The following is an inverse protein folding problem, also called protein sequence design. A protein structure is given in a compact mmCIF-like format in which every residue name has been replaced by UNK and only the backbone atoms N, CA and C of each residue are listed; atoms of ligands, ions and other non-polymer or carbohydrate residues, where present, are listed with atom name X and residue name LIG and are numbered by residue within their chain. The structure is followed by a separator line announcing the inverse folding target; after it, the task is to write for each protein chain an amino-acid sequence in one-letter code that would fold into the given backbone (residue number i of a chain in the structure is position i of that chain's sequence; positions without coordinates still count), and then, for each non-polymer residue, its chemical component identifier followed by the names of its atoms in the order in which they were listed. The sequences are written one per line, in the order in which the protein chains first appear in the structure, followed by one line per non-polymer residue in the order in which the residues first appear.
data_IF_893514707157
#
_entry.id   IF_893514707157
#
_cell.length_a   1.000
_cell.length_b   1.000
_cell.length_c   1.000
_cell.angle_alpha   90.00
_cell.angle_beta   90.00
_cell.angle_gamma   90.00
#
_symmetry.space_group_name_H-M   'P 1'
#
loop_
_entity.id
_entity.type
_entity.pdbx_description
1 polymer ?
#
# COMPACT_ATOMS: atom_id res chain seq x y z
N UNK A 1 5.78 -2.71 -18.64
CA UNK A 1 5.00 -1.20 -18.16
C UNK A 1 5.67 -1.58 -16.70
N UNK A 2 6.48 -2.43 -16.06
CA UNK A 2 6.93 -2.10 -15.06
C UNK A 2 8.03 -1.58 -14.99
N UNK A 3 8.74 -1.97 -15.62
CA UNK A 3 10.39 -1.35 -16.41
C UNK A 3 10.19 0.30 -16.72
N UNK A 4 9.26 0.37 -17.57
CA UNK A 4 9.49 2.16 -17.82
C UNK A 4 8.62 3.09 -16.25
N UNK A 5 7.90 2.26 -15.57
CA UNK A 5 7.53 3.02 -14.09
C UNK A 5 9.26 2.97 -13.18
N UNK A 6 10.07 1.93 -13.05
CA UNK A 6 11.25 1.92 -12.24
C UNK A 6 12.17 3.02 -12.97
N UNK A 7 12.33 3.57 -14.50
CA UNK A 7 13.08 4.23 -15.37
C UNK A 7 13.21 5.58 -14.29
N UNK A 8 12.29 5.77 -13.66
CA UNK A 8 12.28 7.21 -12.81
C UNK A 8 13.18 7.22 -11.79
N UNK A 9 13.28 5.78 -10.93
CA UNK A 9 13.92 5.79 -9.67
C UNK A 9 15.51 5.12 -10.42
N UNK A 10 15.63 4.29 -11.39
CA UNK A 10 16.38 3.93 -12.21
C UNK A 10 16.83 3.84 -13.56
N UNK A 11 17.16 5.01 -14.23
CA UNK A 11 17.55 5.36 -15.57
C UNK A 11 18.35 4.06 -16.26
N UNK A 12 17.67 3.58 -17.03
CA UNK A 12 18.18 2.34 -17.98
C UNK A 12 17.84 1.48 -17.26
N UNK A 13 17.48 1.04 -16.31
CA UNK A 13 16.79 -0.47 -15.66
C UNK A 13 18.18 -1.19 -15.43
N UNK A 14 19.60 -0.03 -15.23
CA UNK A 14 20.74 -0.82 -14.48
C UNK A 14 20.89 -1.54 -13.34
N UNK A 15 20.44 -1.29 -12.60
CA UNK A 15 20.86 -1.65 -11.13
C UNK A 15 19.40 -2.70 -10.32
N UNK A 16 18.20 -2.35 -10.72
CA UNK A 16 17.21 -3.04 -10.34
C UNK A 16 16.31 -3.72 -11.18
N UNK A 17 16.34 -5.23 -10.40
CA UNK A 17 15.05 -5.70 -11.19
C UNK A 17 13.61 -6.50 -10.45
N UNK A 18 12.64 -5.53 -10.91
CA UNK A 18 11.51 -5.61 -11.00
C UNK A 18 11.27 -7.06 -10.34
N UNK A 19 10.45 -7.31 -8.87
CA UNK A 19 9.93 -8.36 -8.40
C UNK A 19 8.47 -8.43 -7.89
N UNK A 20 8.39 -7.93 -7.26
CA UNK A 20 6.65 -7.44 -7.07
C UNK A 20 6.34 -5.90 -7.47
N UNK A 21 5.13 -5.95 -7.39
CA UNK A 21 4.42 -4.30 -7.38
C UNK A 21 3.07 -5.04 -6.74
N UNK A 22 2.52 -3.48 -6.59
CA UNK A 22 1.48 -3.42 -5.73
C UNK A 22 1.04 -1.99 -5.47
N UNK A 23 -0.03 -1.69 -4.60
CA UNK A 23 -0.83 -0.51 -3.94
C UNK A 23 -0.94 -0.79 -2.87
N UNK A 24 -1.01 1.02 -2.44
CA UNK A 24 -1.40 1.72 -1.18
C UNK A 24 -2.97 2.02 -1.30
N UNK A 25 -3.28 1.14 -0.16
CA UNK A 25 -5.18 1.24 -0.13
C UNK A 25 -5.14 1.27 1.57
N UNK A 26 -6.66 0.95 1.60
CA UNK A 26 -7.61 0.76 2.57
C UNK A 26 -8.49 -0.07 2.43
N UNK A 27 -8.48 -1.03 4.26
CA UNK A 27 -9.69 -1.65 3.94
C UNK A 27 -10.41 -1.75 5.32
N UNK A 28 -11.72 -1.65 5.30
CA UNK A 28 -12.69 -1.28 6.02
C UNK A 28 -13.60 -3.09 6.16
N UNK A 29 -14.12 -3.01 7.68
CA UNK A 29 -15.33 -3.94 8.06
C UNK A 29 -16.24 -4.01 8.00
N UNK A 30 -17.12 -5.00 7.80
CA UNK A 30 -18.67 -4.53 7.70
C UNK A 30 -18.92 -3.92 9.47
N UNK A 31 -18.04 -4.29 10.13
CA UNK A 31 -18.62 -3.15 11.58
C UNK A 31 -18.39 -2.03 10.98
N UNK A 32 -16.97 -1.23 10.96
CA UNK A 32 -16.90 0.00 10.45
C UNK A 32 -18.08 0.59 8.99
N UNK A 33 -18.09 -0.37 8.13
CA UNK A 33 -19.93 0.07 7.01
C UNK A 33 -20.91 0.12 8.01
N UNK A 34 -21.15 -0.74 9.10
CA UNK A 34 -22.50 -0.29 10.02
C UNK A 34 -22.39 0.86 10.45
N UNK A 35 -21.62 1.26 11.40
CA UNK A 35 -21.16 2.17 11.90
C UNK A 35 -21.17 3.86 10.92
N UNK A 36 -21.07 3.48 9.72
CA UNK A 36 -21.17 4.64 8.49
C UNK A 36 -22.32 4.65 7.99
N UNK A 37 -23.45 3.93 8.56
CA UNK A 37 -24.94 3.51 8.11
C UNK A 37 -24.63 3.12 6.75
N UNK A 38 -23.80 2.16 6.36
CA UNK A 38 -24.03 1.79 5.53
C UNK A 38 -23.31 2.45 4.03
N UNK A 39 -23.08 3.81 4.12
CA UNK A 39 -22.75 4.28 2.81
C UNK A 39 -21.23 4.68 2.90
N UNK A 40 -20.69 4.25 2.01
CA UNK A 40 -19.11 5.00 1.82
C UNK A 40 -19.22 6.09 0.93
N UNK A 41 -18.09 6.95 1.34
CA UNK A 41 -17.65 8.56 0.70
C UNK A 41 -17.36 7.90 -0.60
N UNK A 42 -17.77 8.92 -1.84
CA UNK A 42 -16.67 8.58 -3.16
C UNK A 42 -15.90 8.58 -3.18
N UNK A 43 -14.87 9.45 -2.20
CA UNK A 43 -13.39 8.92 -2.49
C UNK A 43 -13.25 8.41 -1.01
N UNK A 44 -12.81 7.06 -1.25
CA UNK A 44 -12.25 6.34 -0.01
C UNK A 44 -11.58 6.94 0.70
N UNK A 45 -10.28 7.55 0.13
CA UNK A 45 -9.41 8.11 1.74
C UNK A 45 -10.19 8.96 2.49
N UNK A 46 -11.03 9.72 1.92
CA UNK A 46 -11.99 10.49 3.40
C UNK A 46 -12.28 9.35 4.24
N UNK A 47 -12.65 8.51 4.59
CA UNK A 47 -12.68 7.50 5.57
C UNK A 47 -11.52 7.85 6.16
N UNK A 48 -10.49 8.11 5.59
CA UNK A 48 -8.72 8.00 7.02
C UNK A 48 -8.57 9.47 6.92
N UNK A 49 -8.95 10.37 6.18
CA UNK A 49 -8.25 11.72 5.86
C UNK A 49 -9.59 13.21 6.80
N UNK A 50 -10.60 12.36 7.26
CA UNK A 50 -11.85 13.48 7.57
C UNK A 50 -12.41 13.21 8.73
N UNK A 51 -12.22 14.02 9.44
CA UNK A 51 -12.67 13.76 10.75
C UNK A 51 -14.08 13.04 11.44
N UNK A 52 -14.83 13.69 9.78
CA UNK A 52 -16.43 13.44 10.41
C UNK A 52 -16.34 12.10 9.98
N UNK A 53 -15.41 11.04 9.58
CA UNK A 53 -15.56 9.58 9.51
C UNK A 53 -14.84 8.75 10.34
N UNK A 54 -13.56 9.59 10.81
CA UNK A 54 -12.92 8.82 11.91
C UNK A 54 -13.08 8.96 13.00
N UNK A 55 -14.13 10.14 13.46
CA UNK A 55 -15.13 10.01 14.74
C UNK A 55 -15.81 8.95 14.76
N UNK A 56 -16.44 8.56 13.62
CA UNK A 56 -17.48 7.57 13.96
C UNK A 56 -16.96 6.21 14.12
N UNK A 57 -15.56 6.32 12.98
CA UNK A 57 -14.73 5.03 13.62
C UNK A 57 -13.77 4.50 14.53
N UNK A 58 -13.75 5.60 15.51
CA UNK A 58 -12.75 5.58 16.53
C UNK A 58 -12.97 4.08 17.59
N UNK A 59 -14.55 4.16 17.61
CA UNK A 59 -14.57 3.37 18.55
C UNK A 59 -14.51 1.68 18.36
N UNK A 60 -14.58 1.25 16.63
CA UNK A 60 -14.23 -0.14 16.38
C UNK A 60 -12.60 -0.06 16.01
N UNK A 61 -11.78 1.16 16.18
CA UNK A 61 -10.28 1.10 15.64
C UNK A 61 -9.58 1.33 14.60
N UNK A 62 -9.18 2.66 14.38
CA UNK A 62 -8.30 3.03 13.27
C UNK A 62 -6.95 2.57 13.18
N UNK A 63 -6.01 1.58 12.37
CA UNK A 63 -4.81 1.52 12.35
C UNK A 63 -4.41 2.84 11.08
N UNK A 64 -3.59 3.43 11.06
CA UNK A 64 -2.49 4.20 9.86
C UNK A 64 -1.67 2.82 10.08
N UNK A 65 -0.66 2.68 8.73
CA UNK A 65 0.73 2.44 8.60
C UNK A 65 1.88 3.29 8.96
N UNK A 66 2.57 2.34 10.43
CA UNK A 66 4.16 3.72 10.88
C UNK A 66 5.05 3.89 9.59
N UNK A 67 4.78 4.18 8.53
CA UNK A 67 5.46 4.41 7.28
C UNK A 67 5.77 5.92 7.21
N UNK A 68 5.67 7.20 7.29
CA UNK A 68 5.34 8.82 6.92
C UNK A 68 6.26 8.42 5.28
N UNK A 69 6.94 8.13 5.01
CA UNK A 69 7.37 7.83 3.89
C UNK A 69 6.49 7.35 2.81
N UNK A 70 5.62 6.80 2.97
CA UNK A 70 4.65 6.41 2.42
C UNK A 70 3.01 7.44 2.63
N UNK A 71 2.91 7.26 3.44
CA UNK A 71 1.88 7.65 4.14
C UNK A 71 1.58 9.78 3.39
N UNK A 72 2.85 10.11 3.69
CA UNK A 72 3.09 11.80 3.00
C UNK A 72 2.84 11.87 1.96
N UNK A 73 3.12 10.87 0.82
CA UNK A 73 2.84 11.29 -0.63
C UNK A 73 1.67 10.97 -0.74
N UNK A 74 0.76 9.48 -0.68
CA UNK A 74 -0.84 9.38 -0.53
C UNK A 74 -1.61 10.83 0.00
N UNK A 75 -1.17 11.51 1.31
CA UNK A 75 -1.94 12.43 1.58
C UNK A 75 -1.49 13.67 0.72
N UNK A 76 -0.28 13.90 0.42
CA UNK A 76 0.01 14.96 -0.66
C UNK A 76 -1.13 14.76 -2.13
N UNK A 77 -1.22 13.75 -2.22
CA UNK A 77 -2.07 13.48 -3.70
C UNK A 77 -3.15 13.75 -3.14
N UNK A 78 -3.90 12.84 -1.95
CA UNK A 78 -5.31 13.05 -2.16
C UNK A 78 -5.63 14.84 -1.98
N UNK A 79 -4.65 15.56 -1.19
CA UNK A 79 -4.66 17.22 -1.26
C UNK A 79 -4.56 17.90 -3.05
N UNK A 80 -4.24 17.26 -3.71
CA UNK A 80 -3.91 17.09 -4.91
C UNK A 80 -2.47 18.17 -5.00
N UNK A 81 -1.46 18.04 -4.22
CA UNK A 81 0.07 18.56 -3.98
C UNK A 81 0.60 17.59 -4.69
N UNK A 82 2.12 17.85 -4.96
CA UNK A 82 3.21 17.28 -5.56
C UNK A 82 3.19 16.14 -4.57
N UNK A 83 3.71 14.41 -4.67
CA UNK A 83 3.64 13.47 -4.12
C UNK A 83 5.42 13.61 -3.37
N UNK A 84 5.74 14.00 -4.46
CA UNK A 84 7.71 14.42 -3.88
C UNK A 84 7.43 15.15 -2.47
N UNK A 85 7.04 16.16 -2.48
CA UNK A 85 6.77 16.79 -1.37
C UNK A 85 7.59 17.71 -1.00
N UNK A 86 8.08 18.74 -2.73
CA UNK A 86 9.06 19.06 -2.69
C UNK A 86 9.10 20.44 -2.48
N UNK A 87 7.21 21.02 -1.86
CA UNK A 87 7.56 22.09 -0.77
C UNK A 87 6.91 21.57 0.17
N UNK A 88 7.87 22.33 1.42
CA UNK A 88 7.78 22.20 2.98
C UNK A 88 6.43 22.20 3.25
N UNK A 89 5.76 23.60 2.87
CA UNK A 89 4.53 23.79 3.20
C UNK A 89 3.64 23.01 2.90
N UNK A 90 3.60 22.06 2.07
CA UNK A 90 2.43 21.30 1.75
C UNK A 90 3.00 19.95 2.39
N UNK A 91 3.83 19.60 3.31
CA UNK A 91 4.42 18.39 4.16
C UNK A 91 3.87 19.21 5.39
N UNK A 92 3.79 20.35 5.76
CA UNK A 92 3.11 21.06 7.04
C UNK A 92 1.53 21.29 6.76
N UNK A 93 1.12 21.07 5.84
CA UNK A 93 -0.48 21.48 5.32
C UNK A 93 -0.96 19.71 5.45
N UNK A 94 -0.31 18.80 5.07
CA UNK A 94 -0.80 17.04 5.13
C UNK A 94 -0.42 17.06 6.67
N UNK A 95 0.76 17.59 7.66
CA UNK A 95 0.93 17.43 8.63
C UNK A 95 -0.56 17.49 9.91
N UNK A 96 -1.06 18.34 9.05
CA UNK A 96 -2.30 19.22 9.69
C UNK A 96 -3.29 18.45 9.82
N UNK A 97 -3.60 17.87 8.48
CA UNK A 97 -4.55 16.65 8.40
C UNK A 97 -4.40 15.56 9.35
N UNK A 98 -3.08 15.14 9.52
CA UNK A 98 -2.75 13.87 10.12
C UNK A 98 -3.69 14.20 11.29
N UNK A 99 -3.14 15.33 12.25
CA UNK A 99 -2.98 16.24 13.47
C UNK A 99 -4.78 15.72 13.90
N UNK A 100 -5.51 16.32 12.83
CA UNK A 100 -6.82 16.22 13.32
C UNK A 100 -7.27 15.04 13.14
N UNK A 101 -6.80 14.19 12.49
CA UNK A 101 -7.10 12.78 13.33
C UNK A 101 -6.91 11.62 14.00
N UNK A 102 -6.03 12.47 14.38
CA UNK A 102 -4.35 11.47 15.39
C UNK A 102 -5.48 11.13 16.50
N UNK A 103 -6.13 11.61 17.04
CA UNK A 103 -7.34 11.51 18.15
C UNK A 103 -7.94 10.34 18.22
N UNK A 104 -8.41 9.94 16.94
CA UNK A 104 -9.52 8.72 16.60
C UNK A 104 -8.44 7.25 16.27
N UNK A 105 -7.19 7.89 15.97
CA UNK A 105 -5.90 6.41 15.41
C UNK A 105 -6.04 5.32 17.04
N UNK A 106 -6.13 4.27 16.73
CA UNK A 106 -6.14 3.62 17.90
C UNK A 106 -4.54 3.23 17.79
N UNK A 107 -3.72 3.22 16.35
CA UNK A 107 -2.60 2.64 16.64
C UNK A 107 -1.91 2.86 15.08
N UNK A 108 -0.93 2.89 15.25
CA UNK A 108 0.17 3.02 14.31
C UNK A 108 0.99 1.82 14.26
N UNK A 109 1.30 1.29 12.90
CA UNK A 109 1.60 -0.20 13.03
C UNK A 109 2.08 -0.67 11.70
N UNK A 110 3.60 -0.75 11.98
CA UNK A 110 4.10 -1.88 10.47
C UNK A 110 3.62 -3.20 9.62
N UNK A 111 2.67 -3.87 10.83
CA UNK A 111 1.72 -4.61 10.80
C UNK A 111 0.32 -4.82 10.49
N UNK A 112 -0.53 -4.75 10.27
CA UNK A 112 -1.83 -4.91 10.95
C UNK A 112 -2.61 -5.69 10.16
N UNK A 113 -2.32 -6.97 9.55
CA UNK A 113 -2.99 -8.12 9.19
C UNK A 113 -3.42 -9.09 9.89
N UNK A 114 -2.67 -8.79 11.49
CA UNK A 114 -3.62 -10.17 12.22
C UNK A 114 -4.90 -9.16 12.88
N UNK A 115 -4.65 -7.77 13.34
CA UNK A 115 -5.44 -7.48 13.88
C UNK A 115 -6.78 -6.95 12.95
N UNK A 116 -6.48 -6.85 11.96
CA UNK A 116 -7.63 -6.71 10.87
C UNK A 116 -8.48 -8.10 10.81
N UNK A 117 -7.95 -9.03 10.42
CA UNK A 117 -8.36 -10.05 10.54
C UNK A 117 -9.09 -10.95 11.59
N UNK A 118 -8.87 -10.45 12.48
CA UNK A 118 -9.35 -10.38 14.02
C UNK A 118 -10.74 -9.88 14.24
N UNK A 119 -10.62 -8.63 13.54
CA UNK A 119 -11.47 -7.43 13.74
C UNK A 119 -11.44 -6.56 14.73
N UNK A 120 -9.89 -6.58 15.31
CA UNK A 120 -9.83 -5.29 16.53
C UNK A 120 -9.68 -4.20 16.26
N UNK A 121 -9.50 -3.81 14.96
CA UNK A 121 -9.55 -2.38 13.93
C UNK A 121 -10.24 -2.40 12.84
N UNK A 122 -11.09 -1.81 12.69
CA UNK A 122 -12.41 -2.01 11.10
C UNK A 122 -12.33 -0.75 9.99
N UNK A 123 -11.20 -0.07 10.18
CA UNK A 123 -10.33 0.62 9.31
C UNK A 123 -8.44 0.66 9.62
N UNK A 124 -7.65 0.14 8.33
CA UNK A 124 -7.02 0.44 7.96
C UNK A 124 -6.27 0.69 6.59
N UNK A 125 -5.19 1.32 7.09
CA UNK A 125 -4.17 2.10 5.46
C UNK A 125 -3.01 0.84 5.36
N UNK A 126 -3.07 0.16 3.83
CA UNK A 126 -1.57 -0.55 4.28
C UNK A 126 -1.27 -0.69 2.73
N UNK A 127 -0.46 -1.91 2.52
CA UNK A 127 -0.33 -2.50 1.02
C UNK A 127 -1.39 -3.06 1.46
N UNK A 128 -1.91 -3.00 -0.44
CA UNK A 128 -2.88 -3.59 -0.83
C UNK A 128 -3.23 -5.63 -0.75
N UNK A 129 -1.49 -6.52 -1.02
CA UNK A 129 -1.68 -7.80 -0.60
C UNK A 129 -2.09 -8.03 0.87
N UNK A 130 -1.15 -7.49 1.76
CA UNK A 130 -1.43 -7.28 3.67
C UNK A 130 -2.94 -7.28 3.78
N UNK A 131 -3.55 -6.10 3.11
CA UNK A 131 -5.18 -6.36 3.51
C UNK A 131 -5.79 -7.71 3.25
N UNK A 132 -5.37 -7.73 1.71
CA UNK A 132 -6.27 -9.14 1.22
C UNK A 132 -5.57 -10.05 1.89
N UNK A 133 -4.24 -10.40 2.18
CA UNK A 133 -4.42 -11.90 3.40
C UNK A 133 -4.97 -11.03 4.67
N UNK A 134 -5.04 -10.17 5.22
CA UNK A 134 -5.67 -10.30 6.41
C UNK A 134 -7.40 -10.89 6.02
N UNK A 135 -7.80 -10.37 4.89
CA UNK A 135 -9.49 -10.57 4.12
C UNK A 135 -9.33 -12.37 4.17
N UNK A 136 -8.27 -13.05 3.87
CA UNK A 136 -8.36 -14.34 3.34
C UNK A 136 -8.12 -15.29 4.84
N UNK A 137 -7.17 -14.60 6.14
CA UNK A 137 -7.09 -15.40 7.10
C UNK A 137 -8.34 -14.97 7.97
N UNK A 138 -8.96 -13.53 7.72
CA UNK A 138 -10.55 -13.95 8.35
C UNK A 138 -11.78 -14.67 8.02
N UNK A 139 -11.48 -14.85 6.62
CA UNK A 139 -12.52 -16.28 5.86
C UNK A 139 -12.46 -17.40 6.25
N UNK A 140 -10.87 -17.38 6.42
CA UNK A 140 -10.31 -19.27 6.84
C UNK A 140 -10.90 -19.45 7.96
N UNK A 141 -10.79 -18.82 8.95
CA UNK A 141 -11.14 -18.54 10.70
C UNK A 141 -12.88 -18.75 10.40
N UNK A 142 -13.44 -18.11 9.61
CA UNK A 142 -15.02 -18.17 9.50
C UNK A 142 -15.35 -16.91 10.72
N UNK A 143 -14.38 -16.30 11.05
CA UNK A 143 -15.18 -14.92 12.47
C UNK A 143 -16.26 -13.84 12.01
N UNK A 144 -16.74 -13.75 10.62
CA UNK A 144 -17.51 -12.72 10.43
C UNK A 144 -16.95 -11.48 9.74
N UNK A 145 -16.04 -11.08 9.95
CA UNK A 145 -15.50 -9.69 9.89
C UNK A 145 -15.89 -8.58 9.15
N UNK A 146 -16.26 -9.30 7.69
CA UNK A 146 -16.22 -8.77 6.55
C UNK A 146 -15.35 -7.82 6.31
N UNK A 147 -14.06 -8.11 5.64
CA UNK A 147 -13.36 -7.16 5.29
C UNK A 147 -13.71 -6.80 3.82
N UNK A 148 -13.39 -5.78 3.55
CA UNK A 148 -13.65 -4.74 1.87
C UNK A 148 -12.34 -4.22 1.98
N UNK A 149 -11.49 -4.72 1.00
CA UNK A 149 -9.94 -3.88 0.61
C UNK A 149 -10.75 -2.89 -0.61
N UNK A 150 -10.57 -1.56 -0.35
CA UNK A 150 -11.03 -0.39 -1.22
C UNK A 150 -9.95 -0.16 -2.51
N UNK A 151 -10.89 0.33 -3.33
CA UNK A 151 -9.44 1.03 -4.38
C UNK A 151 -10.00 2.34 -4.60
N UNK A 152 -9.52 3.17 -3.74
CA UNK A 152 -9.88 4.57 -4.43
C UNK A 152 -9.28 5.51 -5.04
N UNK A 153 -9.59 6.63 -5.91
CA UNK A 153 -8.74 7.34 -6.71
C UNK A 153 -7.52 7.92 -6.08
N UNK A 154 -6.19 7.48 -7.08
CA UNK A 154 -5.19 8.24 -6.12
C UNK A 154 -4.59 6.81 -5.37
N UNK A 155 -4.61 5.84 -5.96
CA UNK A 155 -3.55 4.75 -5.04
C UNK A 155 -2.36 5.30 -4.88
N UNK A 156 -0.89 4.77 -4.22
CA UNK A 156 0.19 5.25 -4.82
C UNK A 156 0.83 3.47 -5.48
N UNK A 157 1.41 3.61 -6.14
CA UNK A 157 1.92 2.66 -7.02
C UNK A 157 3.43 1.87 -6.64
N UNK A 158 3.56 0.72 -5.90
CA UNK A 158 4.91 0.94 -5.58
C UNK A 158 5.61 -0.39 -6.97
N UNK A 159 7.27 -0.60 -6.25
CA UNK A 159 7.36 -1.72 -7.20
C UNK A 159 9.09 -2.19 -6.35
N UNK A 160 8.74 -3.53 -5.64
CA UNK A 160 9.27 -4.20 -4.95
C UNK A 160 10.94 -4.51 -6.03
N UNK A 161 12.13 -4.49 -5.95
CA UNK A 161 13.01 -4.65 -6.71
C UNK A 161 14.00 -5.34 -5.95
N UNK A 162 14.99 -6.24 -6.79
CA UNK A 162 16.07 -7.00 -6.61
C UNK A 162 17.31 -5.84 -6.87
N UNK A 163 18.19 -5.48 -5.78
CA UNK A 163 19.47 -4.91 -6.32
C UNK A 163 20.58 -6.15 -5.73
N UNK A 164 21.61 -5.89 -6.26
CA UNK A 164 23.04 -6.15 -5.65
C UNK A 164 23.90 -5.24 -5.63
N UNK A 165 24.24 -5.11 -4.00
CA UNK A 165 25.65 -4.46 -3.68
C UNK A 165 26.85 -4.42 -4.42
N UNK A 166 27.14 -2.81 -4.70
CA UNK A 166 28.77 -3.14 -5.40
C UNK A 166 30.06 -3.52 -5.28
N UNK A 167 29.42 -3.72 -3.14
CA UNK A 167 30.43 -4.81 -2.61
C UNK A 167 30.27 -6.25 -2.10
N UNK A 168 29.37 -6.87 -2.90
CA UNK A 168 28.81 -8.15 -2.79
C UNK A 168 29.53 -9.24 -3.23
N UNK A 169 30.45 -10.10 -1.94
CA UNK A 169 31.30 -11.02 -2.75
C UNK A 169 30.81 -11.96 -3.57
N UNK A 170 29.15 -12.22 -3.36
CA UNK A 170 28.84 -13.64 -4.08
C UNK A 170 27.81 -13.58 -5.42
N UNK A 171 28.32 -12.29 -6.27
CA UNK A 171 27.56 -11.95 -7.53
C UNK A 171 27.22 -12.97 -7.97
N UNK A 172 27.84 -13.95 -8.47
CA UNK A 172 27.31 -15.10 -9.20
C UNK A 172 25.83 -16.27 -8.45
N UNK A 173 26.46 -16.00 -7.28
CA UNK A 173 25.02 -16.40 -6.80
C UNK A 173 23.81 -15.81 -6.42
N UNK A 174 24.20 -14.56 -6.40
CA UNK A 174 23.00 -13.26 -6.14
C UNK A 174 22.09 -13.53 -7.51
N UNK A 175 22.97 -13.43 -9.09
CA UNK A 175 22.25 -13.52 -10.18
C UNK A 175 21.21 -14.83 -10.30
N UNK A 176 21.73 -15.93 -9.87
CA UNK A 176 21.12 -17.26 -9.90
C UNK A 176 20.05 -17.42 -8.72
N UNK A 177 19.96 -16.76 -7.76
CA UNK A 177 18.93 -16.37 -6.98
C UNK A 177 17.60 -15.61 -7.84
N UNK A 178 17.93 -14.76 -8.12
CA UNK A 178 17.50 -13.59 -8.66
C UNK A 178 16.60 -14.31 -10.03
N UNK A 179 17.37 -14.89 -10.66
CA UNK A 179 16.86 -15.91 -11.63
C UNK A 179 15.64 -17.07 -11.73
N UNK A 180 16.35 -17.34 -10.16
CA UNK A 180 15.26 -18.55 -9.58
C UNK A 180 14.32 -17.71 -9.30
N UNK A 181 13.69 -16.61 -8.75
CA UNK A 181 12.55 -15.73 -8.07
C UNK A 181 12.33 -15.90 -8.89
N UNK A 182 12.49 -15.21 -10.38
CA UNK A 182 11.88 -14.83 -11.70
C UNK A 182 11.64 -15.94 -12.28
N UNK A 183 11.80 -17.24 -12.10
CA UNK A 183 10.77 -17.87 -12.83
C UNK A 183 9.77 -18.20 -12.63
N UNK A 184 8.58 -17.93 -13.55
CA UNK A 184 7.31 -18.10 -13.82
C UNK A 184 6.31 -18.85 -12.64
N UNK A 185 7.17 -20.43 -12.66
CA UNK A 185 6.36 -20.93 -11.52
C UNK A 185 6.45 -20.33 -9.70
N UNK A 186 7.87 -20.51 -9.44
CA UNK A 186 8.39 -19.56 -8.69
C UNK A 186 7.83 -18.35 -8.24
N UNK A 187 7.60 -17.15 -9.14
CA UNK A 187 7.13 -16.20 -9.35
C UNK A 187 5.78 -16.41 -8.84
N UNK A 188 4.80 -16.76 -9.70
CA UNK A 188 3.59 -17.45 -9.02
C UNK A 188 3.72 -17.84 -7.86
N UNK A 189 3.67 -18.95 -7.20
CA UNK A 189 3.90 -19.28 -5.79
C UNK A 189 4.24 -17.99 -4.56
N UNK A 190 5.34 -17.62 -5.16
CA UNK A 190 5.23 -16.48 -4.25
C UNK A 190 4.52 -15.62 -4.18
N UNK A 191 3.80 -14.99 -5.26
CA UNK A 191 2.67 -13.87 -5.17
C UNK A 191 1.43 -14.59 -4.84
N UNK A 192 1.49 -16.07 -5.05
CA UNK A 192 0.43 -16.53 -4.12
C UNK A 192 0.40 -15.79 -2.28
N UNK A 193 1.24 -17.11 -2.57
CA UNK A 193 1.98 -16.56 -0.38
C UNK A 193 1.55 -15.57 -0.06
N UNK A 194 2.15 -14.47 -0.65
CA UNK A 194 2.08 -12.73 0.11
C UNK A 194 1.12 -12.27 -0.63
N UNK A 195 0.10 -12.32 -1.26
CA UNK A 195 -0.93 -11.51 -2.33
C UNK A 195 -0.52 -10.18 -2.66
N UNK A 196 1.01 -10.61 -3.59
CA UNK A 196 1.63 -9.50 -4.08
C UNK A 196 1.53 -9.88 -6.18
N UNK A 197 1.44 -8.98 -6.75
CA UNK A 197 1.34 -9.20 -8.15
C UNK A 197 2.85 -9.53 -8.20
N UNK A 198 3.34 -10.71 -8.78
CA UNK A 198 4.90 -10.28 -9.52
C UNK A 198 4.85 -9.65 -10.67
N UNK A 199 6.41 -9.26 -11.02
CA UNK A 199 6.30 -8.39 -12.11
C UNK A 199 6.71 -9.22 -13.34
N UNK A 200 6.65 -10.99 -13.03
CA UNK A 200 6.61 -11.74 -14.12
C UNK A 200 4.83 -11.57 -14.52
N UNK A 201 5.21 -11.48 -16.39
CA UNK A 201 3.63 -11.46 -16.69
C UNK A 201 3.32 -13.10 -17.03
N UNK A 202 4.17 -13.85 -17.01
CA UNK A 202 3.76 -15.35 -17.47
C UNK A 202 3.69 -15.42 -15.97
N UNK A 203 4.03 -15.39 -15.05
CA UNK A 203 3.50 -15.69 -13.58
C UNK A 203 2.41 -15.49 -13.42
N UNK A 204 1.69 -14.44 -13.79
CA UNK A 204 0.30 -13.76 -13.64
C UNK A 204 -0.15 -14.77 -14.12
N UNK A 205 -0.18 -15.09 -15.35
CA UNK A 205 -0.80 -16.53 -15.86
C UNK A 205 -1.32 -17.72 -15.11
N UNK A 206 -0.31 -18.28 -14.33
CA UNK A 206 -0.26 -19.36 -13.29
C UNK A 206 -0.91 -18.83 -11.98
N UNK A 207 -1.22 -17.64 -11.90
CA UNK A 207 -2.56 -17.52 -10.58
C UNK A 207 -3.56 -17.44 -10.60
N UNK A 208 -4.42 -18.21 -9.40
CA UNK A 208 -5.65 -18.13 -9.64
C UNK A 208 -6.62 -16.53 -10.28
N UNK A 209 -7.69 -17.16 -10.77
CA UNK A 209 -8.29 -15.97 -11.38
C UNK A 209 -8.55 -15.00 -10.42
N UNK A 210 -9.22 -15.65 -9.36
CA UNK A 210 -9.37 -14.72 -7.83
C UNK A 210 -8.40 -13.52 -7.84
N UNK A 211 -7.69 -13.94 -7.75
CA UNK A 211 -6.39 -12.86 -7.37
C UNK A 211 -6.47 -11.66 -8.29
N UNK A 212 -5.95 -12.53 -9.85
CA UNK A 212 -5.85 -11.75 -10.88
C UNK A 212 -6.69 -10.53 -10.58
N UNK A 213 -8.16 -11.20 -10.59
CA UNK A 213 -9.33 -10.35 -11.40
C UNK A 213 -9.70 -8.89 -10.27
N UNK A 214 -8.04 -9.12 -8.49
CA UNK A 214 -8.26 -8.32 -7.07
C UNK A 214 -8.22 -7.39 -7.70
N UNK A 215 -8.59 -6.17 -8.06
CA UNK A 215 -8.13 -4.67 -8.24
C UNK A 215 -7.27 -3.94 -7.32
N UNK A 216 -6.92 -4.34 -6.06
CA UNK A 216 -6.19 -4.10 -4.91
C UNK A 216 -4.69 -4.85 -4.93
N UNK A 217 -5.00 -5.86 -5.67
CA UNK A 217 -3.76 -6.65 -6.09
C UNK A 217 -3.19 -6.17 -7.36
N UNK A 218 -4.11 -6.51 -8.50
CA UNK A 218 -3.76 -6.10 -9.70
C UNK A 218 -4.46 -5.41 -10.19
N UNK A 219 -4.38 -3.95 -10.03
CA UNK A 219 -4.80 -2.56 -10.67
C UNK A 219 -5.25 -2.48 -12.01
N UNK A 220 -6.60 -1.98 -12.57
CA UNK A 220 -6.72 -1.77 -13.99
C UNK A 220 -6.39 -0.72 -14.21
N UNK A 221 -6.39 -0.50 -16.15
CA UNK A 221 -5.63 0.58 -16.30
C UNK A 221 -6.40 2.56 -15.93
N UNK A 222 -7.56 2.23 -15.38
CA UNK A 222 -8.15 3.29 -14.48
C UNK A 222 -7.86 3.66 -13.41
N UNK A 223 -7.58 2.57 -12.89
CA UNK A 223 -6.46 2.81 -11.33
C UNK A 223 -5.58 3.32 -11.74
N UNK A 224 -4.63 2.87 -12.51
CA UNK A 224 -3.33 3.44 -13.26
C UNK A 224 -3.25 4.82 -13.66
N UNK A 225 -4.12 4.94 -13.97
CA UNK A 225 -4.31 6.46 -14.78
C UNK A 225 -4.68 7.51 -13.70
N UNK A 226 -5.63 6.99 -13.02
CA UNK A 226 -5.97 7.84 -11.43
C UNK A 226 -5.01 7.83 -9.94
N UNK A 227 -4.42 7.02 -10.50
CA UNK A 227 -2.87 6.70 -8.93
C UNK A 227 -2.02 7.88 -9.53
N UNK A 228 -0.90 7.31 -9.10
CA UNK A 228 0.53 7.55 -8.73
C UNK A 228 1.87 6.74 -8.67
N UNK A 229 3.01 7.24 -9.27
CA UNK A 229 3.78 5.71 -8.81
C UNK A 229 4.43 6.46 -7.45
N UNK A 230 4.59 5.55 -6.58
CA UNK A 230 5.34 6.52 -5.05
C UNK A 230 6.71 6.96 -5.70
N UNK A 231 7.13 8.27 -5.17
CA UNK A 231 7.97 8.84 -5.43
C UNK A 231 9.29 8.37 -4.70
N UNK A 232 10.60 8.60 -5.10
CA UNK A 232 11.76 9.22 -3.94
C UNK A 232 11.55 10.48 -3.42
N UNK A 233 11.52 10.93 -2.13
CA UNK A 233 11.54 11.94 -1.65
C UNK A 233 12.98 12.58 -1.81
N UNK A 234 13.16 13.82 -1.50
CA UNK A 234 14.30 14.26 -1.46
C UNK A 234 15.26 14.17 0.07
N UNK A 235 16.44 13.49 0.37
CA UNK A 235 16.80 14.00 2.25
C UNK A 235 16.05 14.29 2.99
N UNK A 236 16.07 16.04 2.50
CA UNK A 236 15.20 17.18 3.05
C UNK A 236 13.50 16.88 3.47
N UNK A 237 13.29 15.85 2.52
CA UNK A 237 11.45 16.13 2.78
C UNK A 237 11.49 14.53 3.16
N UNK A 238 12.23 13.66 3.07
CA UNK A 238 12.12 12.53 4.19
C UNK A 238 12.51 12.73 5.74
N UNK A 239 13.33 13.56 6.06
CA UNK A 239 14.07 14.23 7.21
C UNK A 239 12.60 15.11 7.37
N UNK A 240 11.62 16.14 6.92
CA UNK A 240 11.10 16.64 7.83
C UNK A 240 9.55 16.00 7.57
N UNK A 241 9.21 15.23 7.09
CA UNK A 241 7.74 14.05 6.84
C UNK A 241 7.98 13.30 8.15
N UNK A 242 8.93 12.67 8.85
CA UNK A 242 9.69 11.84 9.88
C UNK A 242 9.40 12.45 10.89
N UNK A 243 9.91 14.25 11.16
CA UNK A 243 9.99 14.98 12.17
C UNK A 243 8.33 15.71 12.28
N UNK A 244 7.66 15.16 11.20
CA UNK A 244 6.10 16.13 11.34
C UNK A 244 5.03 14.48 11.78
N UNK A 245 5.73 13.55 11.35
CA UNK A 245 5.30 11.92 11.90
C UNK A 245 5.29 11.76 13.40
N UNK A 246 6.06 12.55 14.05
CA UNK A 246 6.34 12.13 15.26
C UNK A 246 5.52 13.01 16.29
N UNK A 247 5.48 14.23 15.78
CA UNK A 247 4.61 15.65 16.60
C UNK A 247 3.26 15.08 16.89
#
# INVERSE_FOLDING_TARGET
ELLKMLETADPGNQYAVPYFSGVNTIAITAKGKELLGGKLPENGWDLLFKPEYTNKLKSCGIALWDTPSEMFPILLNYLGKDPKGSNPEDLKAAAEVLKSIRPDVKRFSPSIIDELARGDICLAAGNGGDLNLAKARSEEVKNNVGIEVLTPKGMGFWIESWLIPADAKNIANAHKYINYTLDPEVAAKNGIAVTFAPASKPAREKMPAELVNTRSIFPNEQDMKDGFVMPQMSADAKKLSVNLWQK
#
